data_IF_577529762677
#
_entry.id   IF_577529762677
#
_cell.length_a   1.000
_cell.length_b   1.000
_cell.length_c   1.000
_cell.angle_alpha   90.00
_cell.angle_beta   90.00
_cell.angle_gamma   90.00
#
_symmetry.space_group_name_H-M   'P 1'
#
loop_
_entity.id
_entity.type
_entity.pdbx_description
1 polymer ?
#
# COMPACT_ATOMS: atom_id res chain seq x y z
N UNK A 1 24.80 0.76 -20.72
CA UNK A 1 24.06 -0.43 -20.97
C UNK A 1 22.18 0.07 -20.20
N UNK A 2 21.48 0.51 -21.15
CA UNK A 2 20.55 1.50 -21.20
C UNK A 2 19.32 0.79 -20.23
N UNK A 3 18.90 1.01 -18.88
CA UNK A 3 18.03 0.35 -18.30
C UNK A 3 16.54 0.83 -19.07
N UNK A 4 16.35 -0.23 -19.66
CA UNK A 4 14.67 -0.39 -20.00
C UNK A 4 13.89 -0.01 -18.94
N UNK A 5 13.34 0.67 -18.70
CA UNK A 5 12.34 1.13 -17.84
C UNK A 5 11.08 0.99 -18.31
N UNK A 6 10.68 -0.67 -18.32
CA UNK A 6 9.27 -1.08 -19.15
C UNK A 6 8.66 -0.32 -17.67
N UNK A 7 8.06 1.14 -18.23
CA UNK A 7 6.99 1.92 -17.78
C UNK A 7 5.68 1.12 -18.65
N UNK A 8 5.02 0.70 -17.87
CA UNK A 8 3.95 -0.42 -18.24
C UNK A 8 3.19 0.80 -18.51
N UNK A 9 2.19 1.09 -19.71
CA UNK A 9 0.99 1.36 -20.11
C UNK A 9 -0.12 1.37 -18.89
N UNK A 10 -0.71 2.17 -18.62
CA UNK A 10 -1.96 1.71 -17.63
C UNK A 10 -3.15 1.27 -18.42
N UNK A 11 -3.54 0.53 -18.01
CA UNK A 11 -4.79 0.07 -19.13
C UNK A 11 -6.24 1.28 -19.18
N UNK A 12 -6.38 1.61 -19.80
CA UNK A 12 -7.10 3.00 -20.76
C UNK A 12 -8.89 2.47 -19.58
N UNK A 13 -9.19 3.13 -19.39
CA UNK A 13 -10.82 3.11 -18.41
C UNK A 13 -11.93 3.14 -19.90
N UNK A 14 -11.68 2.07 -20.12
CA UNK A 14 -12.72 1.74 -21.52
C UNK A 14 -12.97 0.00 -21.54
N UNK A 15 -14.64 0.00 -21.78
CA UNK A 15 -15.37 -1.67 -22.13
C UNK A 15 -14.59 -1.64 -23.60
N UNK A 16 -14.75 -2.73 -23.84
CA UNK A 16 -14.32 -3.84 -24.98
C UNK A 16 -15.15 -2.84 -26.03
N UNK A 17 -16.57 -2.74 -25.95
CA UNK A 17 -17.23 -1.69 -27.12
C UNK A 17 -16.69 -0.48 -27.18
N UNK A 18 -16.32 0.06 -26.59
CA UNK A 18 -15.84 1.62 -26.52
C UNK A 18 -14.10 1.71 -26.74
N UNK A 19 -13.43 0.51 -26.80
CA UNK A 19 -12.15 0.05 -27.25
C UNK A 19 -11.95 0.12 -28.59
N UNK A 20 -12.71 -0.80 -29.08
CA UNK A 20 -13.35 -0.91 -30.75
C UNK A 20 -13.38 0.62 -31.08
N UNK A 21 -14.37 1.04 -30.67
CA UNK A 21 -15.13 2.65 -31.37
C UNK A 21 -13.51 3.54 -31.18
N UNK A 22 -13.41 3.38 -29.54
CA UNK A 22 -11.71 4.43 -30.33
C UNK A 22 -10.80 4.16 -30.82
N UNK A 23 -10.11 2.89 -31.31
CA UNK A 23 -9.22 2.18 -32.36
C UNK A 23 -9.71 2.26 -33.59
N UNK A 24 -11.29 2.66 -33.87
CA UNK A 24 -11.60 3.05 -35.15
C UNK A 24 -12.04 4.34 -35.54
N UNK A 25 -12.21 5.07 -34.57
CA UNK A 25 -12.31 6.74 -34.84
C UNK A 25 -11.43 7.88 -34.07
N UNK A 26 -10.03 7.33 -32.96
CA UNK A 26 -9.66 8.16 -32.41
C UNK A 26 -10.16 9.01 -31.36
N UNK A 27 -11.47 8.50 -30.90
CA UNK A 27 -12.60 9.28 -30.05
C UNK A 27 -13.18 8.55 -29.03
N UNK A 28 -13.29 9.35 -27.54
CA UNK A 28 -14.28 8.38 -26.89
C UNK A 28 -15.61 8.82 -27.02
N UNK A 29 -16.29 7.82 -27.05
CA UNK A 29 -17.79 7.69 -27.13
C UNK A 29 -18.53 8.91 -25.96
N UNK A 30 -19.23 10.01 -26.18
CA UNK A 30 -19.98 10.46 -25.18
C UNK A 30 -21.05 9.97 -24.39
N UNK A 31 -20.32 9.77 -23.50
CA UNK A 31 -21.68 9.19 -22.09
C UNK A 31 -21.35 7.79 -21.87
N UNK A 32 -19.78 7.26 -21.45
CA UNK A 32 -19.11 6.53 -21.31
C UNK A 32 -19.80 6.47 -19.60
N UNK A 33 -19.69 5.59 -19.20
CA UNK A 33 -19.89 5.42 -17.89
C UNK A 33 -18.43 4.18 -17.98
N UNK A 34 -17.79 4.63 -16.90
CA UNK A 34 -16.52 4.18 -16.55
C UNK A 34 -16.52 3.12 -15.63
N UNK A 35 -16.35 1.89 -16.92
CA UNK A 35 -16.95 0.23 -15.94
C UNK A 35 -15.60 -0.89 -15.17
N UNK A 36 -14.76 0.22 -15.73
CA UNK A 36 -13.57 -0.47 -14.84
C UNK A 36 -12.56 -0.13 -13.50
N UNK A 37 -13.23 1.24 -13.11
CA UNK A 37 -12.59 1.69 -12.32
C UNK A 37 -11.90 1.43 -11.32
N UNK A 38 -13.21 0.20 -10.41
CA UNK A 38 -12.32 -0.50 -9.66
C UNK A 38 -10.76 -1.20 -9.75
N UNK A 39 -11.04 -2.16 -11.15
CA UNK A 39 -9.72 -2.48 -11.25
C UNK A 39 -8.77 -1.80 -11.67
N UNK A 40 -9.35 -0.35 -12.60
CA UNK A 40 -8.02 0.50 -12.71
C UNK A 40 -7.11 1.34 -11.42
N UNK A 41 -8.18 1.41 -10.42
CA UNK A 41 -7.64 2.10 -8.77
C UNK A 41 -7.09 0.65 -8.04
N UNK A 42 -7.12 -0.47 -8.35
CA UNK A 42 -6.12 -1.83 -8.02
C UNK A 42 -4.85 -1.89 -8.73
N UNK A 43 -5.29 -1.91 -9.20
CA UNK A 43 -3.53 -1.61 -10.74
C UNK A 43 -3.12 -0.44 -10.09
N UNK A 44 -3.74 0.98 -10.50
CA UNK A 44 -2.79 1.46 -9.73
C UNK A 44 -2.43 1.89 -8.55
N UNK A 45 -2.70 0.94 -7.58
CA UNK A 45 -2.24 1.01 -6.15
C UNK A 45 -1.44 0.12 -6.77
N UNK A 46 -1.34 -1.47 -6.74
CA UNK A 46 -0.22 -2.64 -7.25
C UNK A 46 0.80 -1.18 -8.14
N UNK A 47 0.65 -0.82 -8.78
CA UNK A 47 1.95 0.44 -9.52
C UNK A 47 2.83 0.85 -8.30
N UNK A 48 1.83 1.60 -7.76
CA UNK A 48 2.36 2.79 -6.85
C UNK A 48 3.34 1.69 -5.40
N UNK A 49 2.98 0.80 -5.24
CA UNK A 49 2.93 -0.46 -3.99
C UNK A 49 4.94 -0.84 -4.47
N UNK A 50 4.37 -1.05 -5.75
CA UNK A 50 5.72 -1.99 -6.70
C UNK A 50 6.93 -0.56 -7.05
N UNK A 51 6.82 0.47 -6.70
CA UNK A 51 7.75 1.90 -6.97
C UNK A 51 7.89 1.84 -5.30
N UNK A 52 6.92 1.67 -4.39
CA UNK A 52 7.45 2.63 -3.32
C UNK A 52 8.79 1.17 -2.78
N UNK A 53 8.37 0.15 -3.06
CA UNK A 53 9.48 -0.97 -2.68
C UNK A 53 10.50 -0.80 -3.44
N UNK A 54 10.80 -0.28 -4.77
CA UNK A 54 12.04 0.31 -5.00
C UNK A 54 13.01 1.12 -4.56
N UNK A 55 12.46 2.26 -3.24
CA UNK A 55 12.81 3.18 -2.48
C UNK A 55 13.58 2.08 -1.19
N UNK A 56 13.40 1.05 -1.02
CA UNK A 56 14.19 0.56 0.09
C UNK A 56 15.36 -0.20 -0.80
N UNK A 57 15.38 -0.07 -2.09
CA UNK A 57 16.76 -0.71 -2.75
C UNK A 57 18.25 -0.13 -2.13
N UNK A 58 19.36 -0.47 -2.13
CA UNK A 58 20.14 -0.09 -1.72
C UNK A 58 21.03 0.65 -2.68
N UNK A 59 20.61 0.40 -4.04
CA UNK A 59 21.23 0.67 -5.38
C UNK A 59 20.91 2.55 -5.46
N UNK A 60 19.06 2.11 -5.23
CA UNK A 60 18.26 3.39 -5.63
C UNK A 60 18.46 4.45 -4.26
N UNK A 61 18.90 4.01 -2.99
CA UNK A 61 18.57 5.29 -1.74
C UNK A 61 19.89 5.89 -1.88
N UNK A 62 21.11 5.75 -2.91
CA UNK A 62 21.97 6.57 -3.31
C UNK A 62 21.78 7.50 -4.91
N UNK A 63 20.67 7.10 -5.37
CA UNK A 63 20.31 8.15 -6.45
C UNK A 63 19.44 9.29 -5.95
N UNK A 64 18.54 8.33 -4.79
CA UNK A 64 17.59 9.44 -4.16
C UNK A 64 18.00 10.60 -3.42
N UNK A 65 19.11 10.36 -2.87
CA UNK A 65 19.64 11.62 -1.67
C UNK A 65 20.41 12.21 -2.90
N UNK A 66 19.99 12.24 -4.48
CA UNK A 66 21.13 12.93 -5.20
C UNK A 66 20.24 13.73 -5.90
N UNK A 67 19.23 13.18 -6.32
CA UNK A 67 18.23 13.98 -7.32
C UNK A 67 16.73 14.42 -7.07
N UNK A 68 16.29 14.42 -6.13
CA UNK A 68 14.74 14.47 -5.57
C UNK A 68 14.19 14.57 -4.87
N UNK A 69 14.83 15.60 -3.58
CA UNK A 69 14.17 15.15 -2.09
C UNK A 69 12.02 15.36 -2.08
N UNK A 70 11.56 15.74 -3.18
CA UNK A 70 10.20 15.52 -3.62
C UNK A 70 9.69 14.13 -3.81
N UNK A 71 10.08 13.27 -4.02
CA UNK A 71 9.86 12.05 -4.33
C UNK A 71 8.92 10.94 -3.42
N UNK A 72 9.10 10.93 -2.17
CA UNK A 72 8.48 10.66 -1.59
C UNK A 72 7.16 10.92 -1.18
N UNK A 73 7.02 12.68 -0.91
CA UNK A 73 5.73 13.33 -1.27
C UNK A 73 4.91 13.18 -2.10
N UNK A 74 5.31 13.31 -3.17
CA UNK A 74 4.70 12.32 -4.79
C UNK A 74 3.98 10.90 -4.48
N UNK A 75 4.80 10.03 -3.58
CA UNK A 75 4.12 9.03 -3.71
C UNK A 75 3.21 8.93 -1.77
N UNK A 76 3.18 9.75 -1.64
CA UNK A 76 2.48 9.86 -0.70
C UNK A 76 1.16 10.80 -1.06
N UNK A 77 1.10 11.69 -2.07
CA UNK A 77 -0.15 12.30 -2.46
C UNK A 77 -0.74 11.10 -3.26
N UNK A 78 -0.03 9.94 -4.44
CA UNK A 78 -0.70 9.38 -4.81
C UNK A 78 -1.25 8.02 -4.23
N UNK A 79 -0.86 7.66 -3.11
CA UNK A 79 -1.56 6.74 -2.61
C UNK A 79 -2.75 6.94 -1.73
N UNK A 80 -2.52 8.20 -1.36
CA UNK A 80 -3.93 8.97 -0.50
C UNK A 80 -5.14 9.16 -1.49
N UNK A 81 -4.82 9.95 -2.98
CA UNK A 81 -5.48 10.12 -3.58
C UNK A 81 -6.87 8.53 -4.36
N UNK A 82 -6.10 7.86 -3.94
CA UNK A 82 -6.92 6.02 -4.20
C UNK A 82 -7.56 5.98 -3.02
N UNK A 83 -8.70 6.70 -3.28
CA UNK A 83 -9.96 6.27 -2.01
C UNK A 83 -10.92 5.16 -2.45
N UNK A 84 -10.56 3.78 -1.69
CA UNK A 84 -11.19 3.01 -1.12
C UNK A 84 -12.13 3.46 -0.13
N UNK A 85 -13.49 3.26 -0.84
CA UNK A 85 -14.57 3.66 0.08
C UNK A 85 -15.08 2.36 0.27
N UNK A 86 -15.22 1.46 1.34
CA UNK A 86 -15.45 0.20 1.88
C UNK A 86 -16.65 0.33 2.16
N UNK A 87 -17.32 1.47 2.36
CA UNK A 87 -19.03 1.88 2.73
C UNK A 87 -19.61 2.80 1.68
N UNK A 88 -19.55 3.10 0.29
CA UNK A 88 -19.81 3.02 -0.98
C UNK A 88 -20.64 1.72 -1.78
N UNK A 89 -20.21 0.53 -0.89
CA UNK A 89 -20.95 -0.36 -1.99
C UNK A 89 -22.45 -0.24 -1.60
N UNK A 90 -22.92 -0.06 -2.78
CA UNK A 90 -24.75 0.18 -1.99
C UNK A 90 -25.10 -1.41 -1.77
N UNK A 91 -25.79 -1.67 -0.97
CA UNK A 91 -26.11 -2.70 0.28
C UNK A 91 -27.08 -3.84 -0.80
N UNK A 92 -27.42 -3.38 -2.11
CA UNK A 92 -28.00 -4.15 -3.17
C UNK A 92 -27.92 -4.95 -3.78
N UNK A 93 -26.18 -4.65 -4.18
CA UNK A 93 -25.39 -5.31 -4.95
C UNK A 93 -25.07 -7.06 -4.15
N UNK A 94 -26.05 -7.55 -4.62
CA UNK A 94 -26.17 -9.44 -4.46
C UNK A 94 -24.89 -10.04 -5.40
N UNK A 95 -23.43 -8.89 -5.47
CA UNK A 95 -22.74 -9.74 -5.77
C UNK A 95 -21.66 -10.23 -5.18
N UNK A 96 -20.50 -11.68 -5.53
CA UNK A 96 -20.21 -12.46 -4.76
C UNK A 96 -18.79 -12.03 -4.22
N UNK A 97 -18.50 -12.84 -3.03
CA UNK A 97 -17.71 -12.76 -2.21
C UNK A 97 -16.37 -12.21 -2.82
N UNK A 98 -15.63 -11.87 -4.06
CA UNK A 98 -14.66 -11.64 -5.45
C UNK A 98 -14.73 -10.31 -4.98
N UNK A 99 -15.84 -9.41 -5.06
CA UNK A 99 -15.68 -8.42 -4.80
C UNK A 99 -15.03 -7.47 -3.47
N UNK A 100 -15.68 -8.42 -2.50
CA UNK A 100 -14.89 -8.12 -1.21
C UNK A 100 -13.48 -8.37 -0.99
N UNK A 101 -13.26 -9.83 -1.71
CA UNK A 101 -12.08 -10.17 -1.82
C UNK A 101 -11.07 -9.08 -2.62
N UNK A 102 -11.20 -8.20 -3.42
CA UNK A 102 -10.88 -7.33 -4.14
C UNK A 102 -10.22 -6.18 -3.25
N UNK A 103 -11.64 -5.59 -2.41
CA UNK A 103 -11.49 -4.29 -1.73
C UNK A 103 -10.36 -4.79 -0.27
N UNK A 104 -10.44 -6.17 0.21
CA UNK A 104 -10.09 -6.39 1.04
C UNK A 104 -8.34 -6.35 1.00
N UNK A 105 -7.64 -6.70 -0.25
CA UNK A 105 -6.79 -7.20 -0.67
C UNK A 105 -6.28 -5.48 -1.15
N UNK A 106 -6.88 -4.54 -1.61
CA UNK A 106 -6.66 -3.43 -1.93
C UNK A 106 -6.35 -2.67 -0.66
N UNK A 107 -7.46 -2.92 0.45
CA UNK A 107 -7.06 -1.78 1.89
C UNK A 107 -5.38 -2.66 2.46
N UNK A 108 -5.24 -3.72 2.52
CA UNK A 108 -4.05 -4.15 2.84
C UNK A 108 -2.60 -3.55 1.84
N UNK A 109 -3.27 -4.10 0.90
CA UNK A 109 -2.06 -3.20 -0.10
C UNK A 109 -1.49 -1.87 0.11
N UNK A 110 -2.68 -1.13 0.37
CA UNK A 110 -2.86 0.47 0.76
C UNK A 110 -1.84 0.50 1.73
N UNK A 111 -2.88 0.11 2.85
CA UNK A 111 -2.42 -0.01 4.23
C UNK A 111 -0.36 -0.13 4.60
N UNK A 112 0.14 -1.34 3.68
CA UNK A 112 1.25 -1.54 3.25
C UNK A 112 2.15 -0.81 2.70
N UNK A 113 1.52 -0.19 1.88
CA UNK A 113 1.87 0.55 0.87
C UNK A 113 2.44 1.91 1.65
N UNK A 114 1.49 2.50 2.45
CA UNK A 114 2.09 3.53 3.42
C UNK A 114 3.22 3.48 4.69
N UNK A 115 3.13 1.97 4.90
CA UNK A 115 3.83 1.33 6.10
C UNK A 115 5.01 1.62 5.33
N UNK A 116 5.67 0.90 4.12
CA UNK A 116 6.61 0.91 3.63
C UNK A 116 7.02 2.24 2.98
N UNK A 117 6.71 3.40 2.80
CA UNK A 117 6.90 4.75 2.52
C UNK A 117 7.22 5.10 3.53
N UNK A 118 6.56 5.17 4.83
CA UNK A 118 6.50 6.24 6.05
C UNK A 118 7.96 5.51 6.99
N UNK A 119 7.99 4.23 6.62
CA UNK A 119 9.47 3.43 7.25
C UNK A 119 10.78 3.82 6.69
N UNK A 120 10.46 4.03 5.60
CA UNK A 120 11.61 4.60 4.48
C UNK A 120 11.49 6.14 4.97
N UNK A 121 10.87 7.02 5.25
CA UNK A 121 11.35 8.16 5.93
C UNK A 121 11.68 8.17 6.87
N UNK A 122 11.28 7.32 8.21
CA UNK A 122 11.63 7.18 9.12
C UNK A 122 13.08 6.99 9.76
N UNK A 123 13.70 6.01 8.86
CA UNK A 123 14.93 5.38 8.48
C UNK A 123 15.99 6.44 7.33
N UNK A 124 15.76 7.42 6.48
CA UNK A 124 16.25 8.55 6.18
C UNK A 124 16.52 9.76 7.21
N UNK A 125 15.80 9.96 7.94
CA UNK A 125 15.94 10.98 9.50
C UNK A 125 16.84 9.95 10.10
N UNK A 126 16.64 9.06 10.79
CA UNK A 126 17.82 8.35 11.62
C UNK A 126 19.26 8.47 11.20
N UNK A 127 19.65 8.59 9.72
CA UNK A 127 20.77 8.71 9.01
C UNK A 127 21.74 9.83 8.60
N UNK A 128 20.64 10.67 9.07
CA UNK A 128 21.72 12.45 8.55
C UNK A 128 22.40 12.91 9.67
N UNK A 129 23.51 13.37 9.81
CA UNK A 129 23.97 13.68 10.90
C UNK A 129 23.48 14.72 12.06
N UNK A 130 23.66 15.04 13.02
CA UNK A 130 22.78 15.75 14.10
C UNK A 130 23.21 17.53 13.47
N UNK A 131 23.21 17.60 12.54
CA UNK A 131 23.54 18.84 12.33
C UNK A 131 22.51 19.23 11.11
N UNK A 132 21.96 18.88 10.80
CA UNK A 132 20.60 19.58 9.66
C UNK A 132 19.32 19.69 10.47
N UNK A 133 19.45 21.03 10.67
CA UNK A 133 17.87 21.43 10.80
C UNK A 133 17.23 21.66 10.08
N UNK A 134 16.67 20.06 10.08
CA UNK A 134 15.25 19.55 9.32
C UNK A 134 13.86 19.13 10.23
N UNK A 135 12.50 19.30 10.20
CA UNK A 135 12.13 19.49 11.36
C UNK A 135 11.55 18.40 11.87
N UNK A 136 11.76 17.99 13.33
CA UNK A 136 11.89 17.31 14.37
C UNK A 136 9.79 16.53 13.98
N UNK A 137 9.41 17.41 13.56
CA UNK A 137 7.93 16.84 13.04
C UNK A 137 7.49 16.08 12.18
N UNK A 138 8.30 16.28 11.36
CA UNK A 138 8.87 15.34 10.35
C UNK A 138 8.37 13.46 10.74
N UNK A 139 9.88 13.63 11.58
CA UNK A 139 10.16 12.27 11.97
C UNK A 139 8.67 11.67 13.03
N UNK A 140 8.86 12.32 14.02
CA UNK A 140 7.35 11.74 14.74
C UNK A 140 6.24 11.69 13.79
N UNK A 141 5.49 12.71 13.35
CA UNK A 141 4.47 12.24 12.01
C UNK A 141 4.74 11.07 11.34
N UNK A 142 5.59 10.83 10.38
CA UNK A 142 6.32 9.48 9.48
C UNK A 142 5.91 8.29 10.64
N UNK A 143 6.37 8.36 11.96
CA UNK A 143 6.57 7.26 12.32
C UNK A 143 4.87 7.11 13.06
N UNK A 144 4.32 8.01 13.35
CA UNK A 144 2.76 7.72 13.85
C UNK A 144 2.24 7.07 12.80
N UNK A 145 2.29 7.41 11.27
CA UNK A 145 1.56 7.33 10.27
C UNK A 145 2.33 5.34 10.12
N UNK A 146 3.20 5.70 10.01
CA UNK A 146 3.83 4.16 10.33
C UNK A 146 3.09 3.17 11.38
N UNK A 147 3.31 3.17 12.57
CA UNK A 147 2.36 3.11 13.54
C UNK A 147 1.21 2.39 12.97
N UNK A 148 -0.07 3.49 12.93
CA UNK A 148 -1.61 3.52 12.41
C UNK A 148 -1.02 2.54 11.07
N UNK A 149 -0.30 2.54 10.30
CA UNK A 149 -0.59 1.48 8.85
C UNK A 149 -0.21 0.65 9.26
N UNK A 150 0.75 -0.10 10.25
CA UNK A 150 1.41 -1.35 10.83
C UNK A 150 -0.24 -1.79 11.58
N UNK A 151 -1.03 -1.48 12.55
CA UNK A 151 -1.93 -1.65 12.80
C UNK A 151 -2.95 -1.84 12.00
N UNK A 152 -3.10 -1.05 11.01
CA UNK A 152 -4.01 -1.57 10.10
C UNK A 152 -3.86 -2.80 9.25
N UNK A 153 -2.96 -3.13 8.98
CA UNK A 153 -2.38 -4.31 8.75
C UNK A 153 -2.79 -5.39 9.85
N UNK A 154 -2.39 -5.77 10.84
CA UNK A 154 -2.59 -6.60 11.88
C UNK A 154 -4.10 -6.76 12.34
N UNK A 155 -4.90 -5.60 12.04
CA UNK A 155 -6.31 -5.70 12.34
C UNK A 155 -6.74 -5.92 10.69
N UNK A 156 -6.45 -6.32 10.22
CA UNK A 156 -7.08 -6.84 8.96
C UNK A 156 -6.64 -8.36 8.60
N UNK A 157 -5.53 -8.88 9.27
CA UNK A 157 -5.10 -10.32 9.22
C UNK A 157 -6.22 -11.27 9.22
N UNK A 158 -7.54 -10.99 10.37
CA UNK A 158 -8.20 -12.00 10.29
C UNK A 158 -9.07 -11.87 9.37
N UNK A 159 -9.36 -10.84 8.96
CA UNK A 159 -10.29 -10.42 7.74
C UNK A 159 -9.69 -10.69 6.36
N UNK A 160 -8.87 -10.89 6.35
CA UNK A 160 -7.71 -11.46 5.47
C UNK A 160 -7.86 -13.26 5.44
N UNK A 161 -7.52 -13.86 6.17
CA UNK A 161 -7.34 -14.81 6.85
C UNK A 161 -8.48 -15.44 6.56
N UNK A 162 -10.04 -15.25 6.79
CA UNK A 162 -11.24 -15.59 6.49
C UNK A 162 -11.84 -15.53 5.21
N UNK A 163 -11.26 -14.44 4.34
CA UNK A 163 -11.68 -14.17 2.89
C UNK A 163 -11.21 -14.25 1.86
N UNK A 164 -9.84 -14.02 2.22
CA UNK A 164 -8.67 -14.11 1.02
C UNK A 164 -8.49 -15.60 0.47
N UNK A 165 -8.52 -15.92 -0.60
CA UNK A 165 -7.61 -17.50 -0.80
C UNK A 165 -6.54 -17.73 -0.02
N UNK A 166 -6.00 -18.88 0.07
CA UNK A 166 -4.61 -19.06 0.95
C UNK A 166 -3.57 -18.55 -0.06
N UNK A 167 -3.36 -18.69 -0.91
CA UNK A 167 -2.23 -18.31 -2.02
C UNK A 167 -2.19 -16.77 -1.65
N UNK A 168 -3.03 -16.05 -1.82
CA UNK A 168 -2.76 -14.70 -1.53
C UNK A 168 -2.70 -14.22 -0.32
N UNK A 169 -3.27 -14.88 0.82
CA UNK A 169 -3.36 -14.78 2.33
C UNK A 169 -1.71 -14.63 2.89
N UNK A 170 -0.87 -16.01 2.54
CA UNK A 170 0.27 -16.25 2.43
C UNK A 170 1.24 -15.41 1.96
N UNK A 171 1.34 -14.48 0.80
CA UNK A 171 1.87 -13.59 0.05
C UNK A 171 1.60 -12.24 1.44
N UNK A 172 0.48 -11.86 1.36
CA UNK A 172 0.15 -10.88 1.86
C UNK A 172 0.76 -10.64 3.44
N UNK A 173 0.53 -12.45 4.01
CA UNK A 173 0.80 -12.42 5.63
C UNK A 173 2.34 -12.45 6.10
N UNK A 174 3.07 -12.77 4.76
CA UNK A 174 4.08 -12.67 4.99
C UNK A 174 5.23 -11.83 4.78
N UNK A 175 4.29 -11.31 4.48
CA UNK A 175 4.84 -9.96 3.82
C UNK A 175 4.79 -8.18 4.76
N UNK A 176 3.40 -7.94 4.77
CA UNK A 176 3.03 -7.00 5.30
C UNK A 176 2.24 -7.37 6.78
N UNK A 177 2.09 -8.46 6.91
CA UNK A 177 2.20 -8.98 8.86
C UNK A 177 3.90 -8.73 9.58
N UNK A 178 4.70 -9.09 8.81
CA UNK A 178 5.99 -9.38 9.26
C UNK A 178 6.57 -8.14 9.40
N UNK A 179 6.64 -7.40 8.65
CA UNK A 179 6.53 -5.90 8.46
C UNK A 179 5.98 -5.23 9.87
N UNK A 180 4.74 -5.35 9.65
CA UNK A 180 4.12 -4.58 10.80
C UNK A 180 5.10 -5.23 12.28
N UNK A 181 4.81 -6.27 12.25
CA UNK A 181 5.16 -6.46 13.86
C UNK A 181 6.61 -6.28 14.04
N UNK A 182 7.57 -6.10 13.01
CA UNK A 182 9.00 -5.26 12.90
C UNK A 182 9.18 -4.01 13.46
N UNK A 183 8.22 -3.64 12.61
CA UNK A 183 8.21 -2.05 12.84
C UNK A 183 7.54 -1.48 14.54
N UNK A 184 6.41 -2.30 14.92
CA UNK A 184 6.20 -2.13 15.95
C UNK A 184 7.46 -2.14 17.30
N UNK A 185 8.33 -3.02 16.93
CA UNK A 185 9.17 -3.70 17.72
C UNK A 185 10.45 -2.36 17.95
N UNK A 186 10.68 -1.71 16.39
CA UNK A 186 11.33 -0.91 15.96
C UNK A 186 11.13 0.41 16.46
N UNK A 187 10.21 0.69 16.42
CA UNK A 187 9.85 2.56 16.95
C UNK A 187 9.43 2.57 18.30
N UNK A 188 10.02 4.16 18.54
CA UNK A 188 9.63 3.99 20.24
C UNK A 188 8.72 3.81 20.65
N UNK A 189 8.01 3.52 21.22
CA UNK A 189 6.53 3.55 21.89
C UNK A 189 5.86 5.08 22.47
N UNK A 190 4.92 5.90 21.30
CA UNK A 190 4.07 6.54 21.77
C UNK A 190 2.95 6.07 22.64
N UNK A 191 2.72 4.75 22.78
CA UNK A 191 1.28 4.57 23.35
C UNK A 191 2.10 3.88 24.42
N UNK A 192 1.09 3.22 25.45
CA UNK A 192 1.23 1.95 26.65
C UNK A 192 2.22 1.11 26.16
N UNK A 193 3.04 0.75 26.86
CA UNK A 193 3.99 -0.50 26.48
C UNK A 193 3.10 -1.58 26.50
N UNK A 194 1.69 -1.90 27.62
CA UNK A 194 0.90 -2.70 27.20
C UNK A 194 0.14 -3.24 26.01
N UNK A 195 -0.62 -1.61 25.18
CA UNK A 195 -1.09 -1.84 24.15
C UNK A 195 0.17 -2.31 22.74
N UNK A 196 1.44 -1.93 22.85
CA UNK A 196 2.57 -2.54 21.79
C UNK A 196 2.61 -3.80 22.05
N UNK A 197 2.86 -4.49 23.11
CA UNK A 197 2.80 -5.88 23.41
C UNK A 197 1.76 -6.85 23.22
N UNK A 198 0.36 -5.87 23.10
CA UNK A 198 -1.06 -6.73 22.97
C UNK A 198 -0.86 -6.30 21.30
N UNK A 199 -0.30 -5.88 20.96
CA UNK A 199 -0.50 -5.38 19.77
C UNK A 199 0.46 -6.71 18.80
N UNK A 200 2.03 -6.82 19.26
CA UNK A 200 2.68 -7.99 19.31
C UNK A 200 2.42 -9.14 19.26
N UNK A 201 1.75 -9.51 20.11
CA UNK A 201 0.96 -11.08 20.39
C UNK A 201 0.31 -11.35 19.73
N UNK A 202 -1.09 -10.05 19.19
CA UNK A 202 -1.58 -10.69 17.87
C UNK A 202 -1.01 -11.00 16.49
N UNK A 203 0.26 -10.51 16.64
CA UNK A 203 0.41 -10.55 15.02
C UNK A 203 1.26 -11.45 15.14
N UNK A 204 2.18 -12.11 16.61
CA UNK A 204 2.60 -13.46 16.94
C UNK A 204 1.85 -14.31 16.26
N UNK A 205 0.69 -14.33 16.95
CA UNK A 205 -0.55 -15.06 16.85
C UNK A 205 -0.79 -15.92 15.37
N UNK A 206 -1.40 -14.75 14.49
CA UNK A 206 -1.83 -14.83 13.06
C UNK A 206 -0.44 -15.40 12.61
N UNK A 207 1.11 -15.24 12.94
CA UNK A 207 1.86 -15.79 11.81
C UNK A 207 2.41 -17.50 12.74
N UNK A 208 1.81 -17.33 13.93
CA UNK A 208 2.11 -19.28 14.21
C UNK A 208 1.11 -19.84 13.24
N UNK A 209 -0.12 -19.32 13.03
CA UNK A 209 -1.67 -20.18 12.52
C UNK A 209 -1.19 -20.03 10.98
N UNK A 210 -0.53 -19.39 10.07
CA UNK A 210 -0.55 -19.27 8.93
C UNK A 210 -0.37 -20.00 8.03
N UNK A 211 0.26 -21.81 8.18
CA UNK A 211 -0.14 -22.77 7.54
C UNK A 211 -1.28 -23.64 7.89
N UNK A 212 -1.94 -23.45 8.80
CA UNK A 212 -3.11 -24.40 9.23
C UNK A 212 -4.37 -24.12 8.65
N UNK A 213 -4.24 -23.84 7.81
CA UNK A 213 -5.80 -23.84 6.69
C UNK A 213 -5.50 -24.78 5.92
#
# INVERSE_FOLDING_TARGET
MGEGRYDWEMPLDLSDEALERYLGTGRLPPGHSPSTTGFLAFARLYYIAGRIQQLGSPRRLRDLTSTEPSRPERFLARVSTIRFSANSMPAETSGGGEDLVICIVSFIVHAGSLLNLHRFLVGHHSGRSSNDVSPTSNYSTSASQCRSAAKSCINAAEIVRDLVPPSHYLAICVHYLTLSGIVLLRLPPEDTQADVIADVERYAGFLKHLEQR
#
